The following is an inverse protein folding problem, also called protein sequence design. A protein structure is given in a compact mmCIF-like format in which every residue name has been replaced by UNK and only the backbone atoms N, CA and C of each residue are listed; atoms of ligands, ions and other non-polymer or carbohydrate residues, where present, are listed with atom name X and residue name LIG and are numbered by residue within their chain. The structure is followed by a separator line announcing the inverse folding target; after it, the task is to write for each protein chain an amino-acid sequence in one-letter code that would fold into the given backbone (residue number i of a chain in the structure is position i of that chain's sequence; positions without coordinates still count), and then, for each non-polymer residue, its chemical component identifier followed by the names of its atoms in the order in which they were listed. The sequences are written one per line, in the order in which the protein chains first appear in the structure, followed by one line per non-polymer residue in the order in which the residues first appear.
data_IF_875517477097
#
_entry.id   IF_875517477097
#
_cell.length_a   1.000
_cell.length_b   1.000
_cell.length_c   1.000
_cell.angle_alpha   90.00
_cell.angle_beta   90.00
_cell.angle_gamma   90.00
#
_symmetry.space_group_name_H-M   'P 1'
#
loop_
_entity.id
_entity.type
_entity.pdbx_description
1 polymer ?
#
# COMPACT_ATOMS: atom_id res chain seq x y z
N UNK A 1 -19.24 -10.69 7.12
CA UNK A 1 -18.48 -9.03 7.22
C UNK A 1 -17.67 -8.81 6.25
N UNK A 2 -18.01 -7.32 5.86
CA UNK A 2 -17.23 -6.78 4.93
C UNK A 2 -15.89 -6.31 5.41
N UNK A 3 -14.87 -7.06 4.42
CA UNK A 3 -13.56 -6.25 4.82
C UNK A 3 -13.23 -4.90 4.33
N UNK A 4 -12.98 -4.04 4.96
CA UNK A 4 -11.91 -3.01 4.72
C UNK A 4 -11.55 -2.83 3.24
N UNK A 5 -11.39 -1.64 2.77
CA UNK A 5 -10.30 -1.64 1.13
C UNK A 5 -9.21 -1.66 1.78
N UNK A 6 -8.04 -1.56 0.93
CA UNK A 6 -6.16 -1.40 1.06
C UNK A 6 -6.16 -1.07 0.19
N UNK A 7 -6.07 0.51 -0.51
CA UNK A 7 -6.05 1.41 -1.44
C UNK A 7 -4.20 1.64 -1.55
N UNK A 8 -3.88 1.34 -2.47
CA UNK A 8 -2.88 2.24 -2.99
C UNK A 8 -3.19 2.91 -3.89
N UNK A 9 -2.67 4.14 -3.58
CA UNK A 9 -2.58 5.39 -4.99
C UNK A 9 -4.49 5.32 -5.16
N UNK A 10 -4.73 6.24 -6.43
CA UNK A 10 -5.77 6.40 -7.03
C UNK A 10 -6.27 5.35 -8.07
N UNK A 11 -7.50 5.12 -7.82
CA UNK A 11 -8.08 3.92 -8.89
C UNK A 11 -7.79 4.71 -10.03
N UNK A 12 -7.63 4.06 -11.50
CA UNK A 12 -7.75 4.47 -12.59
C UNK A 12 -6.24 5.02 -13.25
N UNK A 13 -5.40 5.11 -12.45
CA UNK A 13 -4.18 5.51 -12.57
C UNK A 13 -2.94 4.83 -12.69
N UNK A 14 -2.03 4.87 -13.10
CA UNK A 14 -0.79 3.69 -13.71
C UNK A 14 -0.31 3.45 -12.02
N UNK A 15 -0.04 4.22 -11.54
CA UNK A 15 0.41 4.35 -9.84
C UNK A 15 -0.06 2.48 -9.47
N UNK A 16 -1.71 3.03 -9.38
CA UNK A 16 -2.06 2.07 -8.70
C UNK A 16 -1.57 0.69 -9.55
N UNK A 17 -2.12 0.91 -10.77
CA UNK A 17 -1.92 -0.68 -11.37
C UNK A 17 -0.08 -0.99 -11.02
N UNK A 18 0.59 -0.56 -11.04
CA UNK A 18 1.94 -0.56 -10.63
C UNK A 18 1.87 -1.61 -9.33
N UNK A 19 1.97 -0.74 -8.22
CA UNK A 19 1.46 -0.92 -6.58
C UNK A 19 0.73 -2.28 -6.29
N UNK A 20 -0.21 -2.36 -7.04
CA UNK A 20 -0.82 -3.42 -6.96
C UNK A 20 -0.64 -4.57 -8.15
N UNK A 21 0.48 -4.24 -8.73
CA UNK A 21 0.94 -5.65 -9.74
C UNK A 21 2.23 -6.31 -8.54
N UNK A 22 2.02 -5.14 -8.16
CA UNK A 22 4.10 -5.54 -7.18
C UNK A 22 3.33 -6.54 -5.92
N UNK A 23 2.41 -6.24 -5.50
CA UNK A 23 1.87 -7.09 -3.77
C UNK A 23 1.31 -8.18 -4.54
N UNK A 24 0.72 -8.33 -5.76
CA UNK A 24 0.19 -9.77 -6.63
C UNK A 24 1.57 -10.29 -6.70
N UNK A 25 2.64 -9.90 -7.30
CA UNK A 25 4.41 -10.51 -7.84
C UNK A 25 4.39 -10.89 -6.49
N UNK A 26 4.50 -10.71 -5.26
CA UNK A 26 5.25 -10.38 -3.98
C UNK A 26 6.09 -9.89 -3.84
N UNK A 27 6.39 -8.94 -4.88
CA UNK A 27 7.53 -7.88 -4.87
C UNK A 27 7.76 -6.48 -3.45
N UNK A 28 6.36 -6.38 -3.01
CA UNK A 28 5.76 -5.21 -2.38
C UNK A 28 5.50 -5.67 -1.23
N UNK A 29 6.17 -5.79 0.09
CA UNK A 29 5.26 -6.33 1.45
C UNK A 29 5.49 -5.08 2.45
N UNK A 30 5.20 -4.32 1.81
CA UNK A 30 5.15 -2.90 3.23
C UNK A 30 5.04 -1.72 1.99
N UNK A 31 4.36 -0.79 2.92
CA UNK A 31 3.85 0.40 1.99
C UNK A 31 4.01 1.65 3.49
N UNK A 32 3.87 2.75 3.25
CA UNK A 32 4.32 4.34 4.15
C UNK A 32 3.37 5.14 4.08
N UNK A 33 2.66 5.88 4.72
CA UNK A 33 1.46 6.37 4.38
C UNK A 33 1.99 7.53 6.08
N UNK A 34 1.37 9.20 5.49
CA UNK A 34 1.17 10.05 7.07
C UNK A 34 0.58 9.60 7.79
N UNK A 35 0.99 9.80 8.94
CA UNK A 35 -0.07 9.94 10.08
C UNK A 35 -1.34 10.52 9.96
N UNK A 36 -0.61 11.49 10.17
CA UNK A 36 -1.96 12.53 9.95
C UNK A 36 -3.18 11.96 8.59
N UNK A 37 -2.67 11.36 7.73
CA UNK A 37 -4.08 10.69 7.24
C UNK A 37 -4.70 9.84 7.49
N UNK A 38 -4.88 9.75 9.26
CA UNK A 38 -5.89 8.63 9.99
C UNK A 38 -6.35 9.80 11.10
N UNK A 39 -6.98 8.71 12.05
CA UNK A 39 -7.20 9.36 13.17
C UNK A 39 -6.63 9.98 14.34
N UNK A 40 -6.21 11.16 14.54
CA UNK A 40 -7.58 11.88 14.76
C UNK A 40 -7.88 13.20 13.64
N UNK A 41 -6.89 13.36 12.80
CA UNK A 41 -6.55 14.27 11.81
C UNK A 41 -8.12 13.96 10.59
N UNK A 42 -8.30 12.58 10.54
CA UNK A 42 -9.41 11.93 9.56
C UNK A 42 -9.91 11.06 10.36
N UNK A 43 -11.08 10.81 9.33
CA UNK A 43 -11.89 9.80 9.71
C UNK A 43 -11.61 8.33 9.83
N UNK A 44 -10.26 8.31 9.12
CA UNK A 44 -9.91 6.58 8.81
C UNK A 44 -9.13 6.62 9.90
N UNK A 45 -9.27 5.13 10.58
CA UNK A 45 -8.90 4.62 11.60
C UNK A 45 -7.61 3.76 10.85
N UNK A 46 -6.01 4.19 11.46
CA UNK A 46 -4.93 3.20 11.32
C UNK A 46 -5.42 1.75 10.99
N UNK A 47 -4.87 1.20 10.08
CA UNK A 47 -4.53 -0.57 9.88
C UNK A 47 -4.02 -0.92 10.98
N UNK A 48 -4.97 -2.36 11.10
CA UNK A 48 -4.72 -3.06 12.84
C UNK A 48 -4.14 -4.41 12.56
N UNK A 49 -2.85 -4.77 13.31
CA UNK A 49 -2.26 -6.46 13.16
C UNK A 49 -2.93 -7.12 12.91
N UNK A 50 -2.89 -7.90 11.86
CA UNK A 50 -3.55 -9.01 12.49
C UNK A 50 -5.10 -9.22 11.33
N UNK A 51 -5.39 -7.89 11.52
CA UNK A 51 -6.87 -7.90 10.30
C UNK A 51 -6.66 -7.88 9.03
N UNK A 52 -7.56 -8.06 8.13
CA UNK A 52 -7.38 -8.32 6.68
C UNK A 52 -8.18 -7.15 6.36
N UNK A 53 -7.57 -7.27 4.72
CA UNK A 53 -8.00 -6.00 4.05
C UNK A 53 -8.30 -6.33 2.95
N UNK A 54 -9.13 -5.88 1.78
CA UNK A 54 -9.54 -5.92 0.47
C UNK A 54 -8.23 -5.63 -0.73
N UNK A 55 -7.57 -6.05 -0.75
CA UNK A 55 -6.82 -4.86 -2.31
C UNK A 55 -7.58 -5.00 -3.01
N UNK A 56 -7.79 -3.30 -3.58
CA UNK A 56 -8.75 -3.37 -4.57
C UNK A 56 -7.62 -3.05 -6.16
N UNK A 57 -8.25 -3.13 -7.09
CA UNK A 57 -7.42 -3.04 -8.56
C UNK A 57 -7.74 -1.55 -8.88
N UNK A 58 -6.91 -1.95 -10.73
CA UNK A 58 -6.97 -0.38 -11.44
C UNK A 58 -8.27 0.47 -11.06
N UNK A 59 -9.46 -0.85 -11.43
CA UNK A 59 -10.41 0.09 -12.39
C UNK A 59 -11.53 -0.18 -10.36
N UNK A 60 -10.41 -0.55 -9.10
CA UNK A 60 -11.44 -0.22 -8.14
C UNK A 60 -12.20 -2.04 -7.43
N UNK A 61 -11.59 -2.93 -8.78
CA UNK A 61 -12.54 -4.41 -8.39
C UNK A 61 -11.54 -4.90 -7.39
N UNK A 62 -12.07 -5.97 -6.64
CA UNK A 62 -11.40 -6.74 -5.95
C UNK A 62 -10.18 -7.61 -6.42
N UNK A 63 -9.50 -7.76 -5.74
CA UNK A 63 -8.08 -8.22 -6.66
C UNK A 63 -7.04 -9.41 -5.38
N UNK A 64 -7.23 -9.02 -4.07
CA UNK A 64 -6.54 -9.84 -3.05
C UNK A 64 -7.15 -9.52 -2.16
N UNK A 65 -6.54 -9.99 -0.91
CA UNK A 65 -6.86 -9.75 0.64
C UNK A 65 -5.15 -10.21 0.74
N UNK A 66 -4.88 -8.47 1.85
CA UNK A 66 -3.44 -8.97 2.80
C UNK A 66 -3.95 -8.97 4.02
N UNK A 67 -3.20 -9.06 4.46
CA UNK A 67 -3.28 -9.21 6.37
C UNK A 67 -2.38 -8.53 6.60
N UNK A 68 -2.25 -7.58 7.70
CA UNK A 68 -1.37 -6.82 7.96
C UNK A 68 -0.37 -7.27 9.18
N UNK A 69 0.27 -7.26 9.20
CA UNK A 69 1.21 -8.07 10.15
C UNK A 69 2.31 -7.09 11.08
N UNK A 70 2.78 -5.83 10.69
CA UNK A 70 3.20 -5.26 11.53
C UNK A 70 3.08 -3.68 11.21
N UNK A 71 2.78 -2.91 12.64
CA UNK A 71 2.73 -1.38 11.92
C UNK A 71 3.67 -0.42 13.34
N UNK A 72 4.20 0.57 12.18
CA UNK A 72 5.17 0.96 13.34
C UNK A 72 5.76 2.49 13.05
N UNK A 73 4.96 3.31 13.63
CA UNK A 73 5.18 4.86 13.13
C UNK A 73 6.52 5.23 13.91
N UNK A 74 6.88 6.08 12.67
CA UNK A 74 8.68 5.90 12.74
C UNK A 74 8.15 7.57 12.57
N UNK A 75 9.60 8.53 13.26
CA UNK A 75 9.77 9.78 12.09
C UNK A 75 10.59 9.26 11.04
N UNK A 76 10.33 9.89 10.18
CA UNK A 76 10.88 9.93 8.60
C UNK A 76 11.83 9.87 8.78
N UNK A 77 13.15 10.03 9.37
CA UNK A 77 14.35 10.17 9.24
C UNK A 77 14.92 8.51 9.63
N UNK A 78 14.13 7.61 10.26
CA UNK A 78 14.22 6.38 11.02
C UNK A 78 13.86 5.44 10.46
N UNK A 79 13.21 5.46 8.76
CA UNK A 79 12.49 4.62 7.57
C UNK A 79 14.26 3.94 7.27
N UNK A 80 14.42 2.33 7.71
CA UNK A 80 15.77 2.11 7.18
C UNK A 80 15.32 1.43 5.26
N UNK A 81 16.69 0.71 5.29
CA UNK A 81 16.82 0.69 3.70
C UNK A 81 16.22 -0.62 3.39
N UNK A 82 15.66 -1.71 4.55
CA UNK A 82 15.24 -2.83 4.15
C UNK A 82 13.25 -2.68 4.20
N UNK A 83 12.80 -1.66 4.96
CA UNK A 83 11.64 -0.98 4.54
C UNK A 83 11.31 -0.71 3.18
N UNK A 84 12.43 0.18 2.83
CA UNK A 84 12.24 1.02 1.51
C UNK A 84 12.46 -0.27 0.49
N UNK A 85 13.46 -1.01 0.48
CA UNK A 85 13.01 -2.07 -0.26
C UNK A 85 11.91 -3.04 -0.37
N UNK A 86 11.22 -3.13 0.75
CA UNK A 86 9.98 -4.02 0.43
C UNK A 86 9.07 -3.44 0.12
N UNK A 87 9.02 -2.18 0.03
CA UNK A 87 8.16 -1.29 -0.79
C UNK A 87 7.94 -1.61 -2.14
N UNK A 88 8.95 -1.80 -2.52
CA UNK A 88 8.75 -2.96 -4.17
C UNK A 88 8.82 -2.24 -5.27
N UNK A 89 9.19 -0.95 -4.76
CA UNK A 89 9.24 0.12 -6.16
C UNK A 89 10.56 0.48 -6.58
N UNK A 90 11.72 -0.25 -6.12
CA UNK A 90 13.07 0.06 -6.62
C UNK A 90 13.92 0.90 -5.89
N UNK A 91 13.49 1.01 -4.67
CA UNK A 91 14.22 1.96 -3.98
C UNK A 91 15.76 1.15 -3.73
N UNK A 92 16.67 1.68 -4.01
CA UNK A 92 18.01 1.28 -3.50
C UNK A 92 18.95 1.89 -2.31
N UNK A 93 18.32 3.31 -2.04
CA UNK A 93 18.96 4.06 -0.76
C UNK A 93 17.78 4.30 0.04
N UNK A 94 17.89 5.14 1.07
CA UNK A 94 16.75 5.84 2.33
C UNK A 94 16.71 6.81 1.54
N UNK A 95 17.62 7.53 0.72
CA UNK A 95 17.66 9.24 0.44
C UNK A 95 16.81 9.22 -0.76
N UNK A 96 16.76 7.72 -1.87
CA UNK A 96 15.88 8.31 -3.27
C UNK A 96 14.23 7.55 -2.56
N UNK A 97 14.41 7.14 -1.59
CA UNK A 97 13.11 6.90 -0.96
C UNK A 97 12.31 7.94 -0.41
N UNK A 98 13.50 8.80 -0.01
CA UNK A 98 12.87 9.94 0.98
C UNK A 98 12.54 11.06 -0.19
N UNK A 99 12.97 10.65 -1.24
CA UNK A 99 12.80 11.82 -2.55
C UNK A 99 11.39 11.42 -3.11
N UNK A 100 11.14 10.32 -3.36
CA UNK A 100 9.93 9.61 -3.86
C UNK A 100 8.80 10.03 -2.87
N UNK A 101 8.82 9.54 -1.93
CA UNK A 101 7.73 10.13 -1.11
C UNK A 101 7.58 11.72 -0.94
N UNK A 102 8.16 12.59 -0.97
CA UNK A 102 8.43 13.97 -0.79
C UNK A 102 7.92 13.98 -1.53
N UNK A 103 8.07 14.00 -3.26
CA UNK A 103 6.90 13.97 -4.38
C UNK A 103 5.61 13.43 -4.64
N UNK A 104 5.64 12.23 -3.92
CA UNK A 104 4.03 11.81 -4.04
C UNK A 104 3.07 12.90 -2.88
N UNK A 105 3.60 13.31 -1.51
CA UNK A 105 2.85 13.93 -0.88
C UNK A 105 2.84 15.14 -1.34
N UNK A 106 3.81 15.25 -2.23
CA UNK A 106 3.42 16.72 -2.26
C UNK A 106 3.61 18.41 -1.57
N UNK A 107 2.11 19.06 -1.34
CA UNK A 107 2.44 19.91 -1.01
C UNK A 107 2.78 19.57 0.72
N UNK A 108 2.38 18.40 1.15
CA UNK A 108 2.91 18.33 3.00
C UNK A 108 4.07 18.51 2.71
N UNK A 109 4.79 19.29 3.74
CA UNK A 109 5.52 19.13 3.94
C UNK A 109 6.86 18.18 5.23
N UNK A 110 7.32 17.28 4.56
CA UNK A 110 8.25 16.68 4.82
C UNK A 110 9.38 17.03 5.90
N UNK A 111 9.45 16.68 7.36
CA UNK A 111 10.82 16.96 7.95
C UNK A 111 11.33 15.92 8.64
N UNK A 112 12.75 15.08 9.22
CA UNK A 112 12.97 14.43 9.63
C UNK A 112 12.44 13.96 10.71
N UNK A 113 11.44 14.55 11.25
CA UNK A 113 10.74 14.17 12.46
C UNK A 113 9.01 13.86 12.17
N UNK A 114 8.52 14.18 10.90
CA UNK A 114 7.61 13.86 10.14
C UNK A 114 7.11 12.46 10.47
N UNK A 115 5.85 12.33 11.24
CA UNK A 115 5.41 10.72 11.89
C UNK A 115 5.28 9.42 10.33
N UNK A 116 5.32 8.72 10.30
CA UNK A 116 5.18 7.66 9.18
C UNK A 116 4.75 6.83 9.41
N UNK A 117 3.53 6.09 9.16
CA UNK A 117 3.27 4.82 8.92
C UNK A 117 3.52 3.73 8.34
N UNK A 118 4.64 2.87 9.08
CA UNK A 118 5.43 1.98 8.68
C UNK A 118 4.41 0.42 8.49
N UNK A 119 3.68 -0.11 7.28
CA UNK A 119 3.26 -0.56 7.52
C UNK A 119 3.48 -2.21 6.90
N UNK A 120 4.10 -3.44 7.30
CA UNK A 120 3.77 -4.67 6.46
C UNK A 120 2.63 -5.29 6.02
N UNK A 121 2.67 -6.38 5.13
CA UNK A 121 1.40 -7.03 5.14
C UNK A 121 2.25 -7.90 4.44
N UNK A 122 0.79 -9.18 4.28
CA UNK A 122 1.34 -10.08 3.64
C UNK A 122 0.22 -10.42 2.66
N UNK A 123 0.35 -11.16 1.28
CA UNK A 123 -0.79 -11.10 0.64
C UNK A 123 -1.31 -12.67 0.85
N UNK A 124 -2.87 -12.70 1.53
CA UNK A 124 -3.50 -13.78 1.53
C UNK A 124 -3.96 -14.53 0.31
N UNK A 125 -4.28 -14.04 -0.19
CA UNK A 125 -5.44 -14.85 -1.48
C UNK A 125 -5.43 -14.12 -2.55
N UNK A 126 -5.57 -15.04 -4.06
CA UNK A 126 -5.44 -13.91 -5.17
C UNK A 126 -7.11 -13.86 -5.21
N UNK A 127 -7.44 -13.09 -5.87
CA UNK A 127 -9.10 -13.18 -6.51
C UNK A 127 -9.12 -12.56 -7.74
N UNK A 128 -9.89 -13.70 -8.36
CA UNK A 128 -9.84 -13.43 -9.68
C UNK A 128 -10.81 -12.73 -10.21
N UNK A 129 -11.45 -12.28 -11.28
CA UNK A 129 -12.56 -11.61 -11.60
C UNK A 129 -13.53 -12.89 -12.36
N UNK A 130 -14.73 -12.62 -12.01
CA UNK A 130 -15.52 -14.11 -12.44
C UNK A 130 -15.76 -13.85 -13.97
N UNK A 131 -15.25 -12.79 -14.74
CA UNK A 131 -15.53 -12.85 -15.77
C UNK A 131 -15.47 -13.77 -16.67
N UNK A 132 -15.22 -14.77 -16.40
CA UNK A 132 -14.88 -15.08 -17.47
C UNK A 132 -15.55 -15.82 -17.88
N UNK A 133 -15.95 -15.94 -17.85
CA UNK A 133 -16.61 -16.52 -17.72
C UNK A 133 -16.63 -16.44 -19.56
N UNK A 134 -16.52 -15.76 -19.23
CA UNK A 134 -16.71 -15.45 -20.49
C UNK A 134 -16.33 -15.63 -21.34
N UNK A 135 -15.78 -15.46 -21.29
CA UNK A 135 -15.48 -15.47 -22.27
C UNK A 135 -14.71 -16.41 -22.47
N UNK A 136 -15.16 -16.86 -22.26
CA UNK A 136 -14.46 -17.71 -22.59
C UNK A 136 -14.56 -18.64 -23.04
N UNK A 137 -14.33 -18.48 -23.67
CA UNK A 137 -14.73 -18.83 -24.62
C UNK A 137 -14.53 -19.60 -25.33
N UNK A 138 -14.87 -19.52 -24.86
CA UNK A 138 -14.87 -19.56 -25.38
C UNK A 138 -14.15 -20.03 -25.91
N UNK A 139 -14.31 -20.27 -25.30
CA UNK A 139 -13.71 -19.93 -25.83
C UNK A 139 -13.97 -20.17 -26.45
#
# INVERSE_FOLDING_TARGET
MRLQRFELGYAGTVLRRDLVGAVLRGDKTATASLLSDYQPTTAEPLPVVGHRYLLVGYADEPVGIVETTQLRILPAQDVDLQFARDEGEGFETVASWRAAHERFWGHRLITDNTPIVCERFRLVRRLYAKRGRAHLPSQ
#
